data_IF_104962169991
#
_entry.id   IF_104962169991
#
_cell.length_a   1.000
_cell.length_b   1.000
_cell.length_c   1.000
_cell.angle_alpha   90.00
_cell.angle_beta   90.00
_cell.angle_gamma   90.00
#
_symmetry.space_group_name_H-M   'P 1'
#
loop_
_entity.id
_entity.type
_entity.pdbx_description
1 polymer ?
#
# COMPACT_ATOMS: atom_id res chain seq x y z
N UNK A 1 21.79 21.71 -11.93
CA UNK A 1 22.44 21.25 -10.68
C UNK A 1 21.17 20.90 -9.35
N UNK A 2 21.11 20.47 -8.87
CA UNK A 2 19.77 20.28 -7.62
C UNK A 2 20.50 20.43 -6.18
N UNK A 3 19.96 21.39 -5.75
CA UNK A 3 21.18 22.55 -4.57
C UNK A 3 20.99 21.70 -3.04
N UNK A 4 20.01 20.61 -2.97
CA UNK A 4 19.66 20.17 -1.77
C UNK A 4 18.63 21.43 -0.36
N UNK A 5 18.69 22.24 -1.11
CA UNK A 5 18.65 23.88 0.40
C UNK A 5 17.06 23.66 0.81
N UNK A 6 15.94 22.90 -0.29
CA UNK A 6 14.93 23.06 -0.14
C UNK A 6 14.39 21.97 1.43
N UNK A 7 15.18 20.68 0.99
CA UNK A 7 15.12 19.48 1.80
C UNK A 7 15.45 19.77 3.33
N UNK A 8 16.71 20.68 3.18
CA UNK A 8 17.21 21.12 4.75
C UNK A 8 16.10 21.67 5.60
N UNK A 9 15.55 22.73 4.85
CA UNK A 9 14.62 23.78 5.12
C UNK A 9 13.07 22.87 5.95
N UNK A 10 13.01 22.11 5.08
CA UNK A 10 11.60 20.93 5.97
C UNK A 10 11.78 20.36 6.63
N UNK A 11 12.81 19.86 6.98
CA UNK A 11 13.93 19.22 8.06
C UNK A 11 14.04 19.90 9.14
N UNK A 12 13.77 21.03 9.14
CA UNK A 12 14.22 22.23 10.25
C UNK A 12 13.30 23.00 10.82
N UNK A 13 12.19 22.87 9.81
CA UNK A 13 10.87 23.75 10.81
C UNK A 13 10.47 22.49 11.95
N UNK A 14 10.42 21.81 12.43
CA UNK A 14 10.07 20.68 13.69
C UNK A 14 10.78 20.08 14.37
N UNK A 15 12.00 20.90 15.34
CA UNK A 15 12.59 20.01 15.92
C UNK A 15 11.94 18.65 16.74
N UNK A 16 12.46 17.73 16.85
CA UNK A 16 11.12 16.39 16.78
C UNK A 16 10.23 16.19 16.17
N UNK A 17 10.68 15.16 14.75
CA UNK A 17 9.37 14.08 14.38
C UNK A 17 10.28 13.02 14.55
N UNK A 18 9.64 12.47 15.62
CA UNK A 18 10.05 10.83 15.39
C UNK A 18 9.70 10.22 14.08
N UNK A 19 9.84 9.52 13.69
CA UNK A 19 9.66 8.40 12.95
C UNK A 19 8.86 7.31 13.03
N UNK A 20 7.97 7.41 13.87
CA UNK A 20 7.27 6.70 13.99
C UNK A 20 5.77 6.54 12.71
N UNK A 21 6.00 5.19 12.93
CA UNK A 21 5.47 4.28 11.40
C UNK A 21 4.15 5.05 10.63
N UNK A 22 3.38 5.47 11.17
CA UNK A 22 2.10 5.90 10.84
C UNK A 22 2.41 7.39 10.45
N UNK A 23 3.24 8.19 10.33
CA UNK A 23 3.43 9.54 9.95
C UNK A 23 3.99 9.88 8.85
N UNK A 24 4.38 9.11 8.11
CA UNK A 24 5.04 9.61 6.58
C UNK A 24 3.91 10.05 5.38
N UNK A 25 2.91 8.87 5.22
CA UNK A 25 1.62 8.54 4.57
C UNK A 25 1.25 10.28 4.65
N UNK A 26 0.67 10.17 5.77
CA UNK A 26 -0.22 11.29 6.32
C UNK A 26 0.90 12.47 6.05
N UNK A 27 1.96 12.71 6.47
CA UNK A 27 2.82 13.74 6.50
C UNK A 27 2.84 14.36 4.95
N UNK A 28 3.28 12.88 3.64
CA UNK A 28 3.28 13.46 2.36
C UNK A 28 1.43 13.90 1.98
N UNK A 29 0.87 13.44 2.40
CA UNK A 29 -0.67 13.70 1.71
C UNK A 29 -1.10 15.41 2.03
N UNK A 30 -0.87 15.18 3.43
CA UNK A 30 -1.16 16.66 4.30
C UNK A 30 -0.39 17.45 4.45
N UNK A 31 0.65 17.03 4.32
CA UNK A 31 2.08 18.26 4.02
C UNK A 31 3.04 19.10 3.25
N UNK A 32 3.24 17.68 2.39
CA UNK A 32 4.54 17.84 1.36
C UNK A 32 3.59 18.30 0.27
N UNK A 33 2.60 17.32 -0.28
CA UNK A 33 2.15 18.00 -1.32
C UNK A 33 2.04 19.53 -1.83
N UNK A 34 1.16 19.99 -0.33
CA UNK A 34 0.67 21.09 -0.35
C UNK A 34 1.53 22.00 0.04
N UNK A 35 2.77 22.34 0.67
CA UNK A 35 3.77 22.89 0.73
C UNK A 35 4.89 22.74 -0.58
N UNK A 36 4.92 22.14 -1.48
CA UNK A 36 5.54 21.68 -2.76
C UNK A 36 4.66 22.64 -3.85
N UNK A 37 3.10 22.28 -3.95
CA UNK A 37 2.38 22.99 -5.16
C UNK A 37 2.22 24.95 -4.50
N UNK A 38 2.42 24.86 -3.06
CA UNK A 38 2.43 26.12 -2.98
C UNK A 38 3.94 26.76 -3.34
N UNK A 39 4.87 26.42 -2.95
CA UNK A 39 6.64 26.97 -3.28
C UNK A 39 7.09 26.77 -4.81
N UNK A 40 6.36 25.71 -5.43
CA UNK A 40 6.61 25.58 -7.10
C UNK A 40 5.47 25.96 -8.10
N UNK A 41 5.55 26.61 -9.16
CA UNK A 41 4.40 26.58 -9.78
C UNK A 41 4.49 25.21 -10.69
N UNK A 42 2.83 25.21 -11.53
CA UNK A 42 2.39 24.22 -12.31
C UNK A 42 3.56 23.48 -13.59
N UNK A 43 3.76 22.83 -13.64
CA UNK A 43 5.21 21.74 -14.25
C UNK A 43 6.31 21.13 -13.62
N UNK A 44 5.82 21.79 -12.55
CA UNK A 44 7.71 20.90 -11.43
C UNK A 44 7.27 19.41 -11.06
N UNK A 45 7.75 18.66 -10.91
CA UNK A 45 8.36 17.59 -10.76
C UNK A 45 8.73 17.09 -9.61
N UNK A 46 8.27 16.61 -8.19
CA UNK A 46 8.75 16.29 -7.00
C UNK A 46 9.26 14.63 -7.02
N UNK A 47 10.56 14.95 -7.03
CA UNK A 47 11.27 13.38 -6.64
C UNK A 47 11.37 12.79 -5.48
N UNK A 48 10.96 12.36 -4.51
CA UNK A 48 11.24 11.73 -3.25
C UNK A 48 11.94 10.33 -3.04
N UNK A 49 13.06 10.24 -2.28
CA UNK A 49 13.69 9.22 -1.93
C UNK A 49 13.37 8.96 -0.32
N UNK A 50 12.93 7.62 -0.50
CA UNK A 50 12.19 7.23 0.53
C UNK A 50 13.20 5.82 1.02
N UNK A 51 14.01 5.89 2.11
CA UNK A 51 14.39 4.44 2.66
C UNK A 51 13.41 3.34 3.36
N UNK A 52 13.48 2.05 2.67
CA UNK A 52 12.77 0.65 2.66
C UNK A 52 12.86 0.16 4.07
N UNK A 53 12.31 1.26 4.80
CA UNK A 53 12.17 0.88 6.37
C UNK A 53 10.77 0.17 6.30
N UNK A 54 10.59 -0.82 7.46
CA UNK A 54 9.43 -1.59 7.72
C UNK A 54 8.36 0.17 8.12
N UNK A 55 9.14 1.11 8.81
CA UNK A 55 8.57 2.51 9.45
C UNK A 55 8.11 3.38 8.52
N UNK A 56 7.61 2.85 6.90
CA UNK A 56 7.97 3.66 5.55
C UNK A 56 6.99 2.87 5.36
N UNK A 57 6.41 1.27 5.44
CA UNK A 57 5.42 0.71 4.80
C UNK A 57 4.09 0.73 4.92
N UNK A 58 3.76 1.82 4.22
CA UNK A 58 2.14 1.90 4.13
C UNK A 58 1.72 1.52 2.79
N UNK A 59 0.24 0.80 2.77
CA UNK A 59 -0.20 0.24 2.02
C UNK A 59 -1.68 0.55 1.20
N UNK A 60 -1.74 0.53 0.28
CA UNK A 60 -3.29 1.25 -0.49
C UNK A 60 -4.05 0.13 0.62
N UNK A 61 -5.70 0.99 1.03
CA UNK A 61 -6.40 0.19 2.05
C UNK A 61 -6.47 -1.28 1.43
N UNK A 62 -6.71 -1.27 0.13
CA UNK A 62 -7.04 -2.62 -0.70
C UNK A 62 -5.99 -3.03 -1.58
N UNK A 63 -4.84 -2.96 -0.79
CA UNK A 63 -3.26 -3.26 -1.34
C UNK A 63 -3.65 -5.05 -0.84
N UNK A 64 -2.64 -5.87 -1.46
CA UNK A 64 -2.97 -7.48 -1.23
C UNK A 64 -1.77 -7.54 -0.05
N UNK A 65 -2.63 -8.14 1.14
CA UNK A 65 -1.67 -7.99 2.52
C UNK A 65 -2.06 -9.14 3.16
N UNK A 66 -1.41 -10.27 3.37
CA UNK A 66 -1.64 -11.40 4.01
C UNK A 66 -1.73 -11.32 5.87
N UNK A 67 -1.19 -9.70 6.20
CA UNK A 67 -1.48 -9.85 7.61
C UNK A 67 -3.17 -9.27 7.81
N UNK A 68 -4.02 -8.71 6.84
CA UNK A 68 -4.97 -7.95 6.99
C UNK A 68 -6.15 -9.42 6.36
N UNK A 69 -5.62 -10.34 6.22
CA UNK A 69 -6.55 -11.77 5.67
C UNK A 69 -6.69 -12.44 6.71
N UNK A 70 -7.90 -12.47 6.90
CA UNK A 70 -8.46 -14.00 7.85
C UNK A 70 -7.94 -15.50 7.13
N UNK A 71 -7.62 -16.23 7.83
CA UNK A 71 -7.56 -17.65 7.43
C UNK A 71 -8.59 -18.19 6.67
N UNK A 72 -9.86 -18.56 6.94
CA UNK A 72 -11.25 -18.39 6.38
C UNK A 72 -11.94 -17.27 5.71
N UNK A 73 -12.65 -17.64 4.66
CA UNK A 73 -13.75 -16.53 4.61
C UNK A 73 -14.87 -15.64 5.37
N UNK A 74 -15.07 -14.66 5.61
CA UNK A 74 -16.04 -13.66 6.63
C UNK A 74 -14.97 -13.17 7.48
N UNK A 75 -16.02 -12.83 8.67
CA UNK A 75 -15.50 -11.82 9.65
C UNK A 75 -14.96 -10.40 9.25
N UNK A 76 -14.51 -9.97 10.47
CA UNK A 76 -13.70 -8.75 10.30
C UNK A 76 -12.54 -8.76 9.26
N UNK A 77 -12.35 -8.64 7.97
CA UNK A 77 -11.15 -8.87 6.85
C UNK A 77 -11.06 -7.83 6.11
N UNK A 78 -10.11 -7.01 5.67
CA UNK A 78 -9.92 -6.07 4.25
C UNK A 78 -10.28 -6.90 2.92
N UNK A 79 -10.96 -6.69 2.25
CA UNK A 79 -11.37 -6.72 0.98
C UNK A 79 -10.36 -6.05 -0.03
N UNK A 80 -9.35 -6.73 -0.89
CA UNK A 80 -8.83 -6.75 -1.56
C UNK A 80 -8.55 -6.58 -2.64
N UNK A 81 -7.72 -5.66 -3.57
CA UNK A 81 -7.69 -5.79 -4.83
C UNK A 81 -7.26 -7.50 -5.64
N UNK A 82 -7.10 -7.49 -7.32
CA UNK A 82 -6.60 -8.71 -7.44
C UNK A 82 -4.70 -8.45 -7.37
N UNK A 83 -4.56 -9.74 -7.03
CA UNK A 83 -3.08 -9.77 -7.09
C UNK A 83 -2.85 -10.56 -8.30
N UNK A 84 -1.20 -10.59 -8.26
CA UNK A 84 -0.86 -11.78 -9.23
C UNK A 84 -0.17 -12.49 -8.77
N UNK A 85 0.92 -13.59 -9.63
CA UNK A 85 1.48 -15.21 -9.03
C UNK A 85 1.79 -15.32 -10.31
N UNK A 86 3.37 -15.65 -10.25
CA UNK A 86 3.88 -16.63 -11.48
C UNK A 86 3.40 -17.79 -11.16
N UNK A 87 3.32 -18.85 -12.23
CA UNK A 87 3.16 -19.90 -12.21
C UNK A 87 3.25 -21.08 -13.51
N UNK A 88 4.15 -21.69 -13.79
CA UNK A 88 5.15 -22.72 -14.67
C UNK A 88 5.30 -21.49 -16.09
N UNK A 89 5.68 -19.78 -15.48
CA UNK A 89 6.68 -19.00 -16.38
C UNK A 89 5.16 -18.01 -16.90
N UNK A 90 4.05 -18.39 -16.47
CA UNK A 90 2.73 -17.22 -16.92
C UNK A 90 2.52 -16.47 -15.37
N UNK A 91 2.10 -15.33 -15.66
CA UNK A 91 1.63 -14.45 -14.88
C UNK A 91 -0.33 -15.21 -14.96
N UNK A 92 -0.42 -15.08 -13.68
CA UNK A 92 -1.61 -15.45 -13.18
C UNK A 92 -2.68 -14.35 -12.61
N UNK A 93 -3.87 -14.05 -12.82
CA UNK A 93 -3.95 -13.16 -12.02
C UNK A 93 -4.84 -13.69 -10.77
N UNK A 94 -4.90 -13.51 -9.19
CA UNK A 94 -5.06 -13.64 -8.32
C UNK A 94 -6.82 -12.94 -7.82
N UNK A 95 -7.87 -13.32 -7.91
CA UNK A 95 -8.72 -12.64 -7.38
C UNK A 95 -9.13 -12.75 -5.96
N UNK A 96 -9.14 -11.89 -5.49
CA UNK A 96 -9.28 -11.65 -3.66
C UNK A 96 -10.50 -11.80 -3.34
N UNK A 97 -11.71 -11.65 -3.92
CA UNK A 97 -13.05 -11.74 -4.12
C UNK A 97 -13.61 -12.98 -4.33
N UNK A 98 -14.56 -13.79 -3.61
CA UNK A 98 -15.52 -14.55 -4.38
C UNK A 98 -16.44 -13.81 -5.76
N UNK A 99 -16.30 -14.72 -6.63
CA UNK A 99 -17.36 -14.37 -7.66
C UNK A 99 -18.85 -14.27 -6.84
N UNK A 100 -19.82 -13.76 -8.25
CA UNK A 100 -21.32 -13.56 -7.85
C UNK A 100 -22.09 -14.96 -7.55
N UNK A 101 -21.36 -15.64 -8.17
CA UNK A 101 -21.96 -17.21 -8.64
C UNK A 101 -21.60 -18.55 -7.69
N UNK A 102 -20.84 -17.81 -6.39
CA UNK A 102 -20.34 -18.76 -5.46
C UNK A 102 -21.19 -19.30 -4.21
N UNK A 103 -21.40 -20.23 -4.39
CA UNK A 103 -22.51 -21.31 -3.66
C UNK A 103 -22.73 -20.25 -1.74
N UNK A 104 -21.44 -20.64 -1.25
CA UNK A 104 -21.50 -20.23 -0.10
C UNK A 104 -21.23 -18.85 0.25
N UNK A 105 -20.04 -18.05 -0.54
CA UNK A 105 -19.38 -17.08 -0.25
C UNK A 105 -19.48 -15.85 -1.35
N UNK A 106 -20.20 -15.98 -2.03
CA UNK A 106 -20.94 -15.06 -3.19
C UNK A 106 -20.38 -13.62 -3.00
N UNK A 107 -19.29 -12.88 -3.28
CA UNK A 107 -19.04 -11.92 -3.30
C UNK A 107 -18.29 -11.25 -1.59
N UNK A 108 -17.84 -11.94 -1.19
CA UNK A 108 -17.31 -12.20 -0.07
C UNK A 108 -15.72 -12.09 0.14
N UNK A 109 -14.98 -11.67 0.76
CA UNK A 109 -13.17 -11.70 0.80
C UNK A 109 -12.56 -13.39 0.94
N UNK A 110 -11.79 -13.52 0.06
CA UNK A 110 -11.26 -15.07 0.07
C UNK A 110 -10.25 -14.44 1.74
N UNK A 111 -10.80 -16.14 2.25
CA UNK A 111 -9.00 -16.27 3.02
C UNK A 111 -8.01 -16.93 3.01
N UNK A 112 -6.83 -16.41 3.43
CA UNK A 112 -5.73 -17.32 3.28
C UNK A 112 -5.40 -18.26 2.39
N UNK A 113 -6.51 -19.13 3.40
CA UNK A 113 -5.96 -20.75 3.23
C UNK A 113 -6.79 -21.14 1.70
N UNK A 114 -7.92 -20.20 1.07
CA UNK A 114 -8.63 -20.59 -0.15
C UNK A 114 -7.68 -19.68 -1.28
N UNK A 115 -6.84 -18.89 -1.14
CA UNK A 115 -6.24 -18.43 -1.71
C UNK A 115 -4.97 -18.92 -1.92
N UNK A 116 -4.17 -19.79 -0.97
CA UNK A 116 -3.26 -20.52 -1.28
C UNK A 116 -3.69 -21.66 -1.97
N UNK A 117 -4.50 -22.51 -1.87
CA UNK A 117 -5.48 -23.39 -2.59
C UNK A 117 -5.49 -23.60 -4.10
N UNK A 118 -6.17 -22.46 -4.13
CA UNK A 118 -5.56 -21.62 -5.70
C UNK A 118 -4.84 -22.02 -6.38
N UNK A 119 -3.46 -21.59 -5.08
CA UNK A 119 -1.90 -21.53 -6.19
C UNK A 119 -1.14 -22.73 -6.38
N UNK A 120 -2.22 -23.61 -5.09
CA UNK A 120 -1.42 -25.12 -5.50
C UNK A 120 -0.88 -25.57 -4.21
N UNK A 121 -0.88 -24.34 -2.83
CA UNK A 121 0.19 -24.39 -2.01
C UNK A 121 -0.97 -24.82 -0.58
N UNK A 122 -0.22 -25.61 -0.04
CA UNK A 122 -0.88 -26.28 1.38
C UNK A 122 -0.34 -25.54 2.73
#
# INVERSE_FOLDING_TARGET
MWTGKLFAKQVTVQPFILLNHILISIQLQEKFFKAFAEAHRPGHIAVLLVDNSQGHSSYAPDAPCAGAMNLKPGGKQARMCAGWFMKDGQKVIQSMIYGPDHEMYANQAKGMKAVLQEQGLQ
#
